data_IF_879878379286
#
_entry.id   IF_879878379286
#
_cell.length_a   1.000
_cell.length_b   1.000
_cell.length_c   1.000
_cell.angle_alpha   90.00
_cell.angle_beta   90.00
_cell.angle_gamma   90.00
#
_symmetry.space_group_name_H-M   'P 1'
#
loop_
_entity.id
_entity.type
_entity.pdbx_description
1 polymer ?
#
# COMPACT_ATOMS: atom_id res chain seq x y z
N UNK A 1 -8.43 -44.15 73.94
CA UNK A 1 -8.74 -44.52 75.56
C UNK A 1 -8.91 -42.83 75.69
N UNK A 2 -10.51 -42.44 76.04
CA UNK A 2 -11.16 -42.34 77.33
C UNK A 2 -10.63 -40.86 77.52
N UNK A 3 -11.97 -40.22 77.46
CA UNK A 3 -12.81 -40.44 78.42
C UNK A 3 -12.52 -39.06 79.85
N UNK A 4 -13.02 -38.03 79.71
CA UNK A 4 -14.41 -37.70 80.52
C UNK A 4 -13.71 -37.19 81.86
N UNK A 5 -13.84 -36.44 82.67
CA UNK A 5 -15.72 -35.76 83.08
C UNK A 5 -15.23 -34.11 83.49
N UNK A 6 -15.72 -33.28 83.61
CA UNK A 6 -17.19 -32.90 84.79
C UNK A 6 -16.12 -32.60 86.02
N UNK A 7 -16.51 -31.74 86.55
CA UNK A 7 -18.42 -31.27 86.88
C UNK A 7 -17.65 -30.00 87.59
N UNK A 8 -18.48 -28.53 88.14
CA UNK A 8 -19.31 -28.12 89.19
C UNK A 8 -18.78 -27.81 90.23
N UNK A 9 -18.71 -26.48 90.39
CA UNK A 9 -20.12 -25.75 91.24
C UNK A 9 -19.50 -24.72 92.27
N UNK A 10 -20.68 -23.85 92.36
CA UNK A 10 -21.01 -23.10 93.21
C UNK A 10 -20.40 -21.51 93.26
N UNK A 11 -20.74 -20.18 93.44
CA UNK A 11 -21.44 -19.06 94.11
C UNK A 11 -20.70 -18.51 95.11
N UNK A 12 -20.74 -17.12 94.82
CA UNK A 12 -21.37 -16.28 96.34
C UNK A 12 -21.17 -15.59 95.57
N UNK A 13 -22.20 -14.28 96.66
CA UNK A 13 -22.98 -13.45 96.28
C UNK A 13 -21.43 -12.20 96.76
N UNK A 14 -21.40 -10.77 96.39
CA UNK A 14 -22.11 -9.80 96.91
C UNK A 14 -22.41 -8.66 95.98
N UNK A 15 -22.95 -7.98 96.17
CA UNK A 15 -23.82 -6.49 95.73
C UNK A 15 -22.63 -4.95 95.50
N UNK A 16 -22.43 -4.24 94.44
CA UNK A 16 -22.85 -3.29 94.69
C UNK A 16 -23.18 -2.65 93.39
N UNK A 17 -23.90 -1.50 93.55
CA UNK A 17 -24.55 -0.71 92.24
C UNK A 17 -24.19 0.19 91.45
N UNK A 18 -24.47 0.64 90.49
CA UNK A 18 -24.15 1.00 89.25
C UNK A 18 -23.05 2.70 89.05
N UNK A 19 -21.79 2.75 88.35
CA UNK A 19 -22.05 3.73 87.74
C UNK A 19 -22.11 3.63 86.05
N UNK A 20 -23.36 4.44 85.92
CA UNK A 20 -23.87 4.74 84.73
C UNK A 20 -22.69 5.28 83.95
N UNK A 21 -21.78 5.26 82.69
CA UNK A 21 -21.36 5.60 81.72
C UNK A 21 -22.21 5.60 80.45
N UNK A 22 -22.79 7.09 80.65
CA UNK A 22 -22.99 7.84 78.93
C UNK A 22 -22.42 7.57 78.00
N UNK A 23 -22.18 6.35 77.26
CA UNK A 23 -21.64 5.97 76.23
C UNK A 23 -22.47 7.34 75.16
N UNK A 24 -22.02 8.17 74.98
CA UNK A 24 -22.26 9.55 73.48
C UNK A 24 -22.33 8.78 72.46
N UNK A 25 -23.19 7.77 71.80
CA UNK A 25 -23.17 7.60 70.29
C UNK A 25 -23.16 8.72 69.56
N UNK A 26 -22.25 9.02 69.22
CA UNK A 26 -22.61 9.83 68.07
C UNK A 26 -23.07 9.44 66.51
N UNK A 27 -24.37 9.35 66.47
CA UNK A 27 -25.49 9.12 65.47
C UNK A 27 -25.06 9.77 64.20
N UNK A 28 -23.97 10.37 63.85
CA UNK A 28 -23.43 10.66 62.70
C UNK A 28 -24.98 10.45 61.46
N UNK A 29 -26.00 11.38 61.84
CA UNK A 29 -26.99 11.20 60.68
C UNK A 29 -26.06 11.43 59.23
N UNK A 30 -25.74 10.39 58.37
CA UNK A 30 -25.86 10.93 56.88
C UNK A 30 -26.76 11.29 56.84
N UNK A 31 -26.81 13.03 56.54
CA UNK A 31 -27.81 13.56 55.79
C UNK A 31 -27.81 12.81 53.87
N UNK A 32 -29.01 12.71 53.91
CA UNK A 32 -29.10 11.90 52.58
C UNK A 32 -28.80 13.57 51.34
N UNK A 33 -27.64 13.30 50.42
CA UNK A 33 -27.39 14.56 49.95
C UNK A 33 -28.95 14.94 49.17
N UNK A 34 -29.53 16.41 49.34
CA UNK A 34 -30.86 16.85 48.68
C UNK A 34 -30.91 16.68 46.87
N UNK A 35 -32.31 16.87 46.71
CA UNK A 35 -32.26 16.25 45.38
C UNK A 35 -31.81 17.35 44.40
N UNK A 36 -31.42 18.34 44.52
CA UNK A 36 -30.68 19.08 43.78
C UNK A 36 -28.98 18.91 43.75
N UNK A 37 -28.51 18.43 44.80
CA UNK A 37 -27.03 17.82 44.98
C UNK A 37 -26.91 16.35 43.69
N UNK A 38 -27.63 15.80 44.25
CA UNK A 38 -28.13 15.03 43.19
C UNK A 38 -28.32 14.68 42.11
N UNK A 39 -28.82 15.67 41.76
CA UNK A 39 -28.70 16.01 40.33
C UNK A 39 -27.39 16.61 39.75
N UNK A 40 -26.65 17.35 40.56
CA UNK A 40 -25.76 18.06 40.03
C UNK A 40 -24.73 17.08 40.01
N UNK A 41 -24.29 15.87 41.44
CA UNK A 41 -23.36 15.04 40.96
C UNK A 41 -23.75 13.69 39.58
N UNK A 42 -24.70 13.89 39.06
CA UNK A 42 -25.04 13.33 37.85
C UNK A 42 -25.10 13.70 36.53
N UNK A 43 -24.99 15.54 36.47
CA UNK A 43 -24.51 16.38 35.45
C UNK A 43 -22.99 15.89 35.76
N UNK A 44 -22.53 16.07 36.63
CA UNK A 44 -21.12 16.02 36.33
C UNK A 44 -20.33 14.32 36.35
N UNK A 45 -20.71 13.60 36.44
CA UNK A 45 -20.76 12.33 35.98
C UNK A 45 -20.78 12.46 34.60
N UNK A 46 -21.57 12.93 34.02
CA UNK A 46 -22.24 12.89 32.72
C UNK A 46 -21.51 13.33 32.07
N UNK A 47 -20.89 14.78 32.42
CA UNK A 47 -19.81 15.99 31.69
C UNK A 47 -18.60 14.93 31.75
N UNK A 48 -18.13 14.08 32.91
CA UNK A 48 -16.82 13.51 33.07
C UNK A 48 -16.88 12.13 32.05
N UNK A 49 -17.60 11.29 31.94
CA UNK A 49 -17.84 10.23 30.75
C UNK A 49 -18.14 11.05 29.53
N UNK A 50 -18.47 12.50 28.97
CA UNK A 50 -18.27 12.91 27.38
C UNK A 50 -16.84 13.42 26.96
N UNK A 51 -16.76 13.92 28.66
CA UNK A 51 -14.80 14.19 28.36
C UNK A 51 -13.82 13.35 28.08
N UNK A 52 -14.51 11.87 28.74
CA UNK A 52 -13.77 10.20 28.67
C UNK A 52 -13.56 10.18 27.13
N UNK A 53 -15.26 10.28 26.37
CA UNK A 53 -15.35 9.91 25.70
C UNK A 53 -14.93 10.45 24.04
N UNK A 54 -14.82 11.84 24.09
CA UNK A 54 -14.34 12.53 23.27
C UNK A 54 -12.45 12.30 23.52
N UNK A 55 -12.29 12.46 24.49
CA UNK A 55 -10.87 12.02 24.82
C UNK A 55 -10.48 10.97 24.35
N UNK A 56 -10.87 9.72 24.25
CA UNK A 56 -10.58 8.57 23.35
C UNK A 56 -11.18 8.37 22.05
N UNK A 57 -11.94 8.91 21.20
CA UNK A 57 -12.22 9.18 20.21
C UNK A 57 -11.51 10.03 19.15
N UNK A 58 -11.55 10.92 19.97
CA UNK A 58 -10.75 12.43 19.05
C UNK A 58 -9.65 12.88 19.32
N UNK A 59 -8.84 12.39 20.45
CA UNK A 59 -7.73 13.62 21.10
C UNK A 59 -6.88 12.16 20.81
N UNK A 60 -7.08 11.03 21.43
CA UNK A 60 -5.98 9.99 21.23
C UNK A 60 -5.59 9.23 20.29
N UNK A 61 -6.19 9.09 18.91
CA UNK A 61 -6.59 8.42 17.66
C UNK A 61 -5.67 9.80 16.82
N UNK A 62 -5.78 10.75 17.11
CA UNK A 62 -5.50 11.76 16.50
C UNK A 62 -3.91 12.61 17.20
N UNK A 63 -3.60 12.27 18.33
CA UNK A 63 -2.11 12.53 18.83
C UNK A 63 -1.57 11.41 19.29
N UNK A 64 -1.53 10.76 20.65
CA UNK A 64 -1.28 9.65 21.06
C UNK A 64 -1.16 8.23 19.38
N UNK A 65 -2.05 7.77 19.65
CA UNK A 65 -2.10 6.47 19.31
C UNK A 65 -2.98 6.44 17.92
N UNK A 66 -2.70 5.74 16.93
CA UNK A 66 -3.63 5.22 15.67
C UNK A 66 -3.59 3.72 15.63
N UNK A 67 -4.72 3.37 14.89
CA UNK A 67 -4.72 1.80 14.45
C UNK A 67 -4.93 2.38 12.66
N UNK A 68 -3.54 1.29 12.24
CA UNK A 68 -3.36 1.18 10.94
C UNK A 68 -3.42 -0.15 10.61
N UNK A 69 -4.01 -0.31 9.12
CA UNK A 69 -3.99 -1.62 8.47
C UNK A 69 -2.73 -1.67 7.64
N UNK A 70 -2.17 -2.96 7.50
CA UNK A 70 -0.91 -3.14 6.53
C UNK A 70 -1.51 -3.12 5.03
N UNK A 71 -1.21 -2.71 4.60
CA UNK A 71 -1.71 -2.75 2.55
C UNK A 71 -0.85 -3.20 2.24
N UNK A 72 -0.58 -4.82 1.72
CA UNK A 72 0.42 -5.13 0.39
C UNK A 72 1.60 -5.83 1.73
N UNK A 73 2.58 -6.73 0.68
CA UNK A 73 3.85 -7.07 1.36
C UNK A 73 4.61 -6.49 1.56
N UNK A 74 5.30 -5.37 0.98
CA UNK A 74 6.26 -4.52 1.39
C UNK A 74 7.27 -4.87 2.60
N UNK A 75 6.36 -5.25 3.68
CA UNK A 75 6.99 -5.55 4.88
C UNK A 75 7.30 -6.76 5.44
N UNK A 76 6.90 -8.06 4.50
CA UNK A 76 6.99 -9.32 4.70
C UNK A 76 8.75 -9.52 4.75
N UNK A 77 9.18 -9.85 5.70
CA UNK A 77 8.68 -10.90 6.73
C UNK A 77 7.93 -10.50 7.92
N UNK A 78 7.85 -9.54 8.31
CA UNK A 78 7.98 -8.50 9.80
C UNK A 78 6.24 -8.31 9.51
N UNK A 79 5.73 -7.78 9.07
CA UNK A 79 4.63 -7.29 9.05
C UNK A 79 3.82 -8.24 7.79
N UNK A 80 2.63 -8.82 8.06
CA UNK A 80 2.17 -9.50 6.53
C UNK A 80 0.65 -8.21 6.08
N UNK A 81 0.24 -8.72 4.66
CA UNK A 81 -0.99 -8.23 4.53
C UNK A 81 -1.93 -8.35 5.29
N UNK A 82 -3.00 -7.10 5.56
CA UNK A 82 -4.21 -7.27 6.72
C UNK A 82 -3.89 -7.15 8.03
N UNK A 83 -2.28 -7.47 8.54
CA UNK A 83 -1.94 -6.92 9.86
C UNK A 83 -2.52 -5.67 10.56
N UNK A 84 -2.99 -5.64 11.56
CA UNK A 84 -3.72 -4.51 12.34
C UNK A 84 -2.15 -4.01 13.27
N UNK A 85 -2.25 -2.72 13.12
CA UNK A 85 -0.98 -2.30 14.04
C UNK A 85 -1.55 -0.91 14.31
N UNK A 86 -0.97 -0.92 16.06
CA UNK A 86 -1.02 0.37 16.53
C UNK A 86 -0.15 0.92 16.41
N UNK A 87 -0.26 2.40 16.29
CA UNK A 87 1.13 3.42 15.66
C UNK A 87 1.61 4.40 16.74
N UNK A 88 2.29 4.23 17.02
CA UNK A 88 2.59 5.49 18.31
C UNK A 88 2.58 6.67 17.76
N UNK A 89 2.35 8.30 17.79
CA UNK A 89 2.37 9.30 17.39
C UNK A 89 3.08 9.85 18.18
N UNK A 90 2.69 9.52 19.45
CA UNK A 90 3.30 10.69 20.89
C UNK A 90 4.91 10.38 20.67
N UNK A 91 5.56 9.18 20.94
CA UNK A 91 6.58 9.41 21.20
C UNK A 91 7.91 10.08 20.09
N UNK A 92 7.41 10.49 18.80
CA UNK A 92 8.10 11.23 17.86
C UNK A 92 7.57 12.73 18.17
N UNK A 93 6.93 13.21 18.86
CA UNK A 93 6.90 14.53 19.64
C UNK A 93 8.15 14.95 20.64
N UNK A 94 8.69 13.57 21.47
CA UNK A 94 10.17 13.70 22.53
C UNK A 94 11.43 13.45 21.77
N UNK A 95 11.25 12.73 20.78
CA UNK A 95 12.49 12.12 19.93
C UNK A 95 12.43 11.50 18.55
N UNK A 96 13.54 11.25 18.31
CA UNK A 96 13.63 11.43 16.94
C UNK A 96 13.64 9.81 16.38
N UNK A 97 13.23 9.21 15.56
CA UNK A 97 12.91 8.11 14.55
C UNK A 97 14.62 7.80 14.41
N UNK A 98 14.75 6.33 15.31
CA UNK A 98 15.86 5.42 15.37
C UNK A 98 16.56 4.36 14.08
N UNK A 99 17.39 3.98 13.92
CA UNK A 99 17.61 3.35 12.98
C UNK A 99 16.99 1.80 13.40
N UNK A 100 15.93 0.86 12.31
CA UNK A 100 15.45 -0.40 12.64
C UNK A 100 13.80 0.10 13.22
N UNK A 101 13.78 1.24 13.30
CA UNK A 101 12.07 1.57 13.69
C UNK A 101 11.23 1.51 12.39
N UNK A 102 10.22 0.87 12.76
CA UNK A 102 9.13 0.82 11.75
C UNK A 102 8.03 1.83 12.03
N UNK A 103 7.95 2.82 10.91
CA UNK A 103 7.32 4.06 10.73
C UNK A 103 6.65 3.85 9.51
N UNK A 104 5.29 4.76 9.94
CA UNK A 104 4.81 4.85 9.20
C UNK A 104 4.97 6.72 8.54
N UNK A 105 4.56 6.42 7.18
CA UNK A 105 4.99 8.01 6.83
C UNK A 105 3.85 8.60 5.80
N UNK A 106 3.76 9.23 5.07
CA UNK A 106 2.90 9.97 3.80
C UNK A 106 4.44 10.46 2.74
N UNK A 107 4.23 9.35 1.73
CA UNK A 107 5.45 9.86 0.69
C UNK A 107 5.37 11.18 0.29
N UNK A 108 3.95 10.91 -0.60
CA UNK A 108 3.76 12.12 -1.17
C UNK A 108 2.82 13.13 -0.41
N UNK A 109 2.98 13.64 1.06
CA UNK A 109 2.46 14.41 1.78
C UNK A 109 1.14 13.90 2.28
N UNK A 110 0.50 14.70 3.45
CA UNK A 110 -0.40 14.37 4.22
C UNK A 110 -1.59 14.86 3.46
N UNK A 111 -1.45 15.57 2.45
CA UNK A 111 -3.04 15.63 1.63
C UNK A 111 -3.21 14.58 0.80
N UNK A 112 -2.21 13.47 0.17
CA UNK A 112 -2.43 12.52 -0.33
C UNK A 112 -2.94 11.67 0.98
N UNK A 113 -4.02 10.84 1.35
CA UNK A 113 -4.13 10.04 2.24
C UNK A 113 -3.53 8.81 2.38
N UNK A 114 -2.66 8.50 1.19
CA UNK A 114 -1.69 7.19 1.15
C UNK A 114 -0.53 7.24 1.39
N UNK A 115 -0.68 6.41 2.65
CA UNK A 115 0.60 6.07 3.62
C UNK A 115 1.52 4.84 3.57
N UNK A 116 2.73 4.97 4.03
CA UNK A 116 3.60 3.92 3.41
C UNK A 116 4.46 3.60 4.89
N UNK A 117 4.01 1.67 4.79
CA UNK A 117 5.10 1.62 5.88
C UNK A 117 6.50 0.86 6.06
N UNK A 118 7.83 1.44 6.26
CA UNK A 118 8.91 0.96 6.53
C UNK A 118 9.53 0.72 7.06
N UNK A 119 11.12 0.34 6.98
CA UNK A 119 11.96 0.61 8.56
C UNK A 119 12.86 1.75 7.76
N UNK A 120 13.50 2.07 8.91
CA UNK A 120 14.62 2.92 9.05
C UNK A 120 16.39 2.69 9.15
N UNK A 121 16.65 2.97 7.92
CA UNK A 121 18.19 2.19 7.45
C UNK A 121 18.87 3.41 7.52
N UNK A 122 18.76 4.56 6.75
CA UNK A 122 19.91 5.35 7.60
C UNK A 122 18.94 6.95 8.31
N UNK A 123 19.99 7.58 8.90
CA UNK A 123 19.54 8.71 10.19
C UNK A 123 19.86 9.87 9.09
N UNK A 124 19.63 10.93 9.77
CA UNK A 124 20.15 12.43 9.31
C UNK A 124 21.48 12.49 9.27
N UNK A 125 22.01 13.01 8.40
CA UNK A 125 23.39 13.22 8.16
C UNK A 125 24.17 12.47 7.49
N UNK A 126 24.01 11.29 7.74
CA UNK A 126 24.27 10.08 7.03
C UNK A 126 24.80 9.96 5.10
N UNK A 127 25.92 8.89 4.93
CA UNK A 127 25.56 8.68 3.65
C UNK A 127 25.34 7.15 3.45
N UNK A 128 24.26 7.40 2.60
CA UNK A 128 23.79 5.50 2.43
C UNK A 128 24.53 5.40 0.93
N UNK A 129 24.76 4.30 0.66
CA UNK A 129 24.86 3.40 -0.76
C UNK A 129 24.66 2.28 -0.44
N UNK A 130 24.47 1.63 -2.00
CA UNK A 130 23.53 0.41 -1.56
C UNK A 130 24.32 -0.40 -3.09
N UNK A 131 25.04 -1.51 -2.54
CA UNK A 131 26.25 -2.22 -3.75
C UNK A 131 25.71 -3.84 -3.96
N UNK A 132 25.04 -4.17 -4.45
CA UNK A 132 24.52 -5.30 -4.57
C UNK A 132 23.74 -5.59 -3.15
N UNK A 133 23.83 -6.66 -2.58
CA UNK A 133 22.93 -6.98 -1.76
C UNK A 133 23.23 -6.26 -0.17
N UNK A 134 24.37 -5.58 -0.10
CA UNK A 134 25.05 -4.78 1.23
C UNK A 134 24.68 -3.29 1.05
N UNK A 135 23.96 -2.82 2.32
CA UNK A 135 24.01 -1.38 2.65
C UNK A 135 25.08 -0.65 3.52
N UNK A 136 25.67 0.12 2.82
CA UNK A 136 26.70 0.81 3.62
C UNK A 136 26.07 2.10 4.45
N UNK A 137 26.66 2.72 5.37
CA UNK A 137 26.30 3.81 5.79
C UNK A 137 27.95 4.55 6.31
N UNK A 138 27.78 5.69 5.81
CA UNK A 138 29.46 6.60 5.70
C UNK A 138 30.62 5.24 5.25
N UNK A 139 30.40 4.53 4.65
CA UNK A 139 31.63 3.51 3.68
C UNK A 139 31.33 2.46 4.29
N UNK A 140 30.57 1.70 5.62
CA UNK A 140 30.92 1.11 6.48
C UNK A 140 29.49 0.31 5.98
N UNK A 141 29.67 -1.18 5.89
CA UNK A 141 28.61 -2.45 6.04
C UNK A 141 28.09 -2.25 7.18
N UNK A 142 26.38 -1.84 6.83
CA UNK A 142 25.81 -2.33 7.92
C UNK A 142 25.09 -3.52 8.11
N UNK A 143 25.34 -4.24 9.61
CA UNK A 143 24.87 -5.32 9.77
C UNK A 143 23.27 -5.45 10.03
N UNK A 144 22.71 -5.76 9.35
CA UNK A 144 21.17 -6.14 9.13
C UNK A 144 20.76 -7.32 9.12
N UNK A 145 19.55 -7.61 9.30
CA UNK A 145 19.03 -8.99 8.70
C UNK A 145 17.41 -8.75 8.60
N UNK A 146 16.96 -7.84 8.46
CA UNK A 146 15.43 -7.33 8.30
C UNK A 146 15.22 -8.11 6.63
N UNK A 147 15.99 -8.10 5.62
CA UNK A 147 15.62 -8.50 4.39
C UNK A 147 15.16 -10.12 4.17
N UNK A 148 14.19 -9.86 3.92
CA UNK A 148 13.14 -11.11 3.25
C UNK A 148 14.23 -11.78 2.19
N UNK A 149 14.47 -11.17 0.64
CA UNK A 149 14.84 -11.38 -0.37
C UNK A 149 16.20 -10.51 -0.49
N UNK A 150 17.32 -10.99 -1.38
CA UNK A 150 17.74 -10.32 -2.23
C UNK A 150 17.74 -9.08 -2.78
N UNK A 151 18.14 -7.84 -2.87
CA UNK A 151 17.92 -6.42 -3.41
C UNK A 151 18.40 -6.59 -4.53
N UNK A 152 17.38 -6.62 -5.39
CA UNK A 152 17.81 -6.58 -7.18
C UNK A 152 17.99 -5.39 -7.80
N UNK A 153 17.94 -4.21 -6.94
CA UNK A 153 18.10 -3.01 -7.24
C UNK A 153 18.32 -1.95 -6.04
N UNK A 154 19.32 -0.85 -6.35
CA UNK A 154 19.98 -0.33 -5.52
C UNK A 154 19.62 1.26 -5.63
N UNK A 155 18.26 1.70 -6.57
CA UNK A 155 18.08 2.62 -7.09
C UNK A 155 18.60 4.07 -7.41
N UNK A 156 18.36 5.05 -6.41
CA UNK A 156 19.01 6.31 -6.20
C UNK A 156 20.41 6.55 -5.35
N UNK A 157 20.47 4.83 -4.44
CA UNK A 157 21.37 4.51 -3.73
C UNK A 157 22.66 3.61 -4.41
N UNK A 158 22.94 3.49 -5.60
CA UNK A 158 23.64 2.91 -6.38
C UNK A 158 24.93 3.89 -5.59
N UNK A 159 25.12 4.90 -5.97
CA UNK A 159 26.24 6.16 -6.06
C UNK A 159 25.65 6.48 -4.17
N UNK A 160 26.80 6.96 -3.83
CA UNK A 160 26.85 7.64 -2.14
C UNK A 160 25.76 8.53 -2.28
N UNK A 161 24.88 8.47 -1.50
CA UNK A 161 23.29 9.51 -1.12
C UNK A 161 23.39 10.05 0.16
N UNK A 162 24.21 11.16 0.20
CA UNK A 162 24.03 12.10 1.61
C UNK A 162 22.51 12.59 1.59
N UNK A 163 22.12 11.91 2.78
CA UNK A 163 20.89 12.60 3.76
C UNK A 163 21.08 14.22 4.10
N UNK A 164 20.17 14.80 4.35
CA UNK A 164 19.98 16.13 5.04
C UNK A 164 19.94 15.87 5.82
N UNK A 165 19.63 17.10 7.09
CA UNK A 165 19.34 16.84 8.67
C UNK A 165 18.49 16.46 8.98
N UNK A 166 16.82 16.36 8.29
CA UNK A 166 15.75 15.98 8.60
C UNK A 166 15.43 14.61 7.85
N UNK A 167 16.39 14.39 7.61
CA UNK A 167 15.64 13.13 6.36
C UNK A 167 16.35 11.85 6.48
N UNK A 168 15.42 10.79 6.20
CA UNK A 168 15.87 9.62 6.82
C UNK A 168 15.70 8.31 5.63
N UNK A 169 16.97 7.44 5.47
CA UNK A 169 16.42 6.58 4.27
C UNK A 169 15.69 5.02 4.77
N UNK A 170 14.86 5.29 4.06
CA UNK A 170 13.78 3.70 4.57
C UNK A 170 13.65 2.87 3.65
N UNK A 171 13.91 1.26 3.95
CA UNK A 171 13.30 0.48 3.24
C UNK A 171 12.20 -0.82 3.56
N UNK A 172 11.73 -1.00 3.00
CA UNK A 172 10.47 -2.42 2.87
C UNK A 172 11.81 -3.44 3.06
N UNK A 173 11.24 -4.50 4.08
CA UNK A 173 11.65 -5.55 5.11
C UNK A 173 11.86 -6.63 3.58
N UNK A 174 11.03 -6.80 2.89
CA UNK A 174 10.65 -7.24 1.11
C UNK A 174 10.92 -6.67 0.44
N UNK A 175 12.63 -6.73 0.01
CA UNK A 175 13.02 -5.91 -0.35
C UNK A 175 13.18 -5.50 -2.17
N UNK A 176 12.65 -7.44 -2.39
CA UNK A 176 12.49 -7.17 -4.22
C UNK A 176 11.60 -5.82 -4.37
N UNK A 177 10.23 -6.35 -3.89
CA UNK A 177 9.08 -5.66 -4.08
C UNK A 177 8.53 -4.15 -3.67
N UNK A 178 9.54 -3.86 -2.55
CA UNK A 178 8.84 -2.86 -1.89
C UNK A 178 9.23 -1.45 -2.94
N UNK A 179 8.53 -0.73 -2.67
CA UNK A 179 9.15 0.76 -3.03
C UNK A 179 8.93 1.60 -1.70
N UNK A 180 10.33 2.00 -1.84
CA UNK A 180 11.00 2.46 -0.81
C UNK A 180 11.90 3.58 -1.36
N UNK A 181 12.67 4.52 -0.25
CA UNK A 181 13.87 5.67 -0.21
C UNK A 181 14.64 5.04 -1.71
N UNK A 182 14.78 3.80 -2.24
CA UNK A 182 15.34 3.43 -3.03
C UNK A 182 15.07 3.96 -4.51
N UNK A 183 13.58 4.44 -4.72
CA UNK A 183 12.58 5.20 -5.64
C UNK A 183 12.64 6.61 -5.86
N UNK A 184 13.19 7.32 -6.56
CA UNK A 184 13.25 8.49 -6.87
C UNK A 184 11.47 9.19 -6.13
N UNK A 185 11.06 8.95 -6.42
CA UNK A 185 9.10 8.96 -6.01
C UNK A 185 9.19 8.56 -4.92
N UNK A 186 9.80 8.17 -3.92
CA UNK A 186 9.61 8.34 -2.54
C UNK A 186 10.85 9.12 -1.93
N UNK A 187 12.01 8.78 -2.25
CA UNK A 187 13.32 9.21 -1.48
C UNK A 187 13.44 9.29 -0.52
N UNK A 188 14.68 9.90 0.19
CA UNK A 188 14.41 10.31 1.32
C UNK A 188 13.44 10.72 2.38
N UNK A 189 13.02 10.06 2.87
CA UNK A 189 11.92 10.73 3.77
C UNK A 189 12.02 12.28 4.78
N UNK A 190 11.26 12.89 4.88
CA UNK A 190 11.65 14.33 5.71
C UNK A 190 10.54 13.84 6.95
N UNK A 191 11.54 14.56 8.38
CA UNK A 191 10.68 13.94 9.62
C UNK A 191 9.31 14.60 9.18
N UNK A 192 8.80 15.29 9.00
CA UNK A 192 7.42 16.25 8.84
C UNK A 192 6.52 15.10 8.32
N UNK A 193 7.01 14.37 6.90
CA UNK A 193 5.94 13.14 6.97
C UNK A 193 6.15 12.07 8.07
N UNK A 194 6.51 11.91 8.96
CA UNK A 194 6.56 11.02 9.29
C UNK A 194 5.52 11.33 10.63
N UNK A 195 4.61 10.38 10.57
CA UNK A 195 3.50 10.06 11.35
C UNK A 195 3.05 9.71 12.66
N UNK A 196 4.14 8.16 12.57
CA UNK A 196 4.80 7.82 13.73
C UNK A 196 5.52 6.43 14.00
N UNK A 197 5.71 5.80 14.88
CA UNK A 197 6.29 4.25 15.17
C UNK A 197 5.01 3.38 15.00
N UNK A 198 5.50 2.51 14.58
CA UNK A 198 4.25 0.86 14.80
C UNK A 198 5.08 0.33 15.84
N UNK A 199 4.58 0.23 17.05
CA UNK A 199 5.05 -0.39 18.05
C UNK A 199 4.04 -1.89 18.08
N UNK A 200 2.82 -2.23 17.75
CA UNK A 200 2.48 -3.09 18.36
C UNK A 200 1.16 -3.99 17.37
N UNK A 201 1.58 -5.21 16.91
CA UNK A 201 0.47 -6.09 16.31
C UNK A 201 -0.88 -6.25 16.84
N UNK A 202 -1.99 -5.52 16.37
CA UNK A 202 -3.46 -5.88 17.71
C UNK A 202 -3.73 -7.05 16.61
N UNK A 203 -3.82 -7.09 15.50
CA UNK A 203 -4.54 -8.44 14.86
C UNK A 203 -3.68 -9.21 13.63
N UNK A 204 -3.59 -10.25 13.44
CA UNK A 204 -5.17 -11.42 14.22
C UNK A 204 -3.67 -11.68 15.66
N UNK A 205 -5.06 -12.00 16.67
CA UNK A 205 -4.70 -12.41 17.88
C UNK A 205 -3.15 -13.52 17.69
N UNK A 206 -3.74 -14.53 17.09
CA UNK A 206 -2.31 -15.93 16.89
C UNK A 206 -1.21 -14.97 16.85
N UNK A 207 -1.07 -13.98 16.20
CA UNK A 207 -0.13 -12.98 16.14
C UNK A 207 0.63 -11.49 17.00
N UNK A 208 -0.32 -11.77 17.99
CA UNK A 208 -0.65 -10.53 18.79
C UNK A 208 1.00 -10.24 19.24
N UNK A 209 1.31 -9.13 19.35
CA UNK A 209 2.78 -8.52 20.14
C UNK A 209 3.20 -7.17 19.25
N UNK A 210 4.43 -7.16 20.32
CA UNK A 210 5.77 -5.88 19.68
C UNK A 210 5.84 -6.02 18.16
N UNK A 211 5.96 -5.26 17.00
CA UNK A 211 6.65 -4.89 15.76
C UNK A 211 8.00 -5.43 16.29
N UNK A 212 8.64 -6.29 16.04
CA UNK A 212 9.89 -7.03 16.44
C UNK A 212 10.55 -7.39 14.75
N UNK A 213 11.81 -6.59 14.84
CA UNK A 213 12.67 -7.75 13.64
C UNK A 213 12.94 -9.23 13.70
N UNK A 214 12.45 -9.72 12.69
CA UNK A 214 12.68 -11.44 12.31
C UNK A 214 14.22 -11.91 12.70
N UNK A 215 15.22 -10.74 13.57
CA UNK A 215 16.53 -10.54 13.41
C UNK A 215 17.07 -11.62 14.51
N UNK A 216 16.36 -12.21 15.50
CA UNK A 216 17.18 -12.52 17.03
C UNK A 216 16.92 -14.19 17.09
N UNK A 217 15.98 -14.45 16.44
CA UNK A 217 16.01 -16.20 16.29
C UNK A 217 14.77 -17.13 15.26
N UNK A 218 15.51 -15.85 14.28
CA UNK A 218 14.98 -16.98 12.86
C UNK A 218 15.95 -17.87 11.91
N UNK A 219 15.22 -19.23 12.86
CA UNK A 219 15.39 -20.18 11.61
C UNK A 219 14.89 -19.53 9.82
N UNK A 220 15.82 -19.04 8.99
CA UNK A 220 15.70 -18.70 7.95
C UNK A 220 14.41 -19.92 7.69
N UNK A 221 13.29 -19.39 7.48
CA UNK A 221 11.79 -19.86 6.59
C UNK A 221 12.58 -20.67 5.43
N UNK A 222 13.12 -21.60 5.21
CA UNK A 222 13.46 -22.18 4.20
C UNK A 222 12.34 -21.66 2.90
N UNK A 223 12.53 -20.69 2.29
CA UNK A 223 11.45 -20.13 1.21
C UNK A 223 11.83 -21.65 0.28
N UNK A 224 10.67 -22.02 0.13
CA UNK A 224 10.02 -23.30 -0.74
C UNK A 224 10.68 -22.56 -1.92
N UNK A 225 12.03 -23.34 -2.60
CA UNK A 225 12.61 -23.05 -3.73
C UNK A 225 11.43 -23.60 -5.24
N UNK A 226 11.04 -22.39 -5.30
CA UNK A 226 10.15 -22.71 -6.72
C UNK A 226 11.25 -22.66 -7.32
N UNK A 227 11.58 -23.27 -8.34
CA UNK A 227 12.55 -23.68 -9.39
C UNK A 227 11.64 -23.24 -11.08
N UNK A 228 10.77 -22.74 -10.83
CA UNK A 228 9.97 -22.15 -11.62
C UNK A 228 10.59 -20.70 -12.26
N UNK A 229 10.81 -20.09 -13.38
CA UNK A 229 11.56 -19.14 -13.59
C UNK A 229 10.27 -17.85 -13.42
N UNK A 230 10.39 -16.71 -12.59
CA UNK A 230 9.33 -15.47 -12.42
C UNK A 230 8.94 -15.49 -13.48
N UNK A 231 7.34 -15.22 -14.01
CA UNK A 231 6.91 -14.64 -15.05
C UNK A 231 7.04 -12.78 -14.76
N UNK A 232 7.48 -12.47 -15.98
CA UNK A 232 7.68 -10.62 -15.94
C UNK A 232 6.85 -9.60 -16.54
N UNK A 233 6.35 -9.19 -16.09
CA UNK A 233 4.76 -8.24 -16.68
C UNK A 233 5.71 -6.61 -17.13
N UNK A 234 5.71 -6.51 -18.22
CA UNK A 234 6.05 -5.35 -18.67
C UNK A 234 4.57 -4.21 -18.79
N UNK A 235 4.22 -2.75 -17.82
CA UNK A 235 3.14 -2.31 -17.38
C UNK A 235 3.42 -0.55 -18.55
N UNK A 236 2.85 -0.61 -19.19
CA UNK A 236 2.99 1.03 -19.33
C UNK A 236 1.48 1.80 -19.41
N UNK A 237 1.55 3.05 -18.38
CA UNK A 237 0.55 3.43 -18.59
C UNK A 237 0.53 4.81 -19.46
N UNK A 238 -0.28 4.72 -20.42
CA UNK A 238 -0.72 5.30 -21.60
C UNK A 238 -0.44 6.92 -21.60
N UNK A 239 -0.14 7.73 -22.11
CA UNK A 239 0.38 9.20 -22.46
C UNK A 239 1.40 9.46 -21.15
N UNK A 240 1.46 11.18 -21.35
CA UNK A 240 2.14 11.47 -20.14
C UNK A 240 1.69 13.37 -20.07
N UNK A 241 2.46 13.66 -19.35
CA UNK A 241 1.92 15.10 -18.52
C UNK A 241 2.26 16.33 -20.16
N UNK A 242 2.80 15.88 -21.04
CA UNK A 242 3.36 16.83 -21.81
C UNK A 242 3.14 16.08 -23.80
N UNK A 243 2.38 16.24 -24.18
CA UNK A 243 1.99 15.61 -25.74
C UNK A 243 3.59 16.19 -26.27
N UNK A 244 4.33 14.71 -26.79
CA UNK A 244 5.14 15.17 -27.95
C UNK A 244 4.89 14.95 -29.40
N UNK A 245 4.89 15.97 -30.04
CA UNK A 245 3.91 15.83 -31.05
C UNK A 245 5.38 15.27 -32.04
N UNK A 246 7.01 15.64 -32.35
CA UNK A 246 7.26 15.08 -33.04
C UNK A 246 7.26 13.15 -33.94
N UNK A 247 7.64 13.16 -34.99
CA UNK A 247 6.95 12.02 -35.54
C UNK A 247 7.93 10.88 -34.99
N UNK A 248 7.71 9.47 -35.50
CA UNK A 248 8.72 8.50 -35.26
C UNK A 248 7.80 6.98 -36.06
N UNK A 249 8.40 6.40 -36.34
CA UNK A 249 8.03 5.25 -37.68
C UNK A 249 7.26 4.35 -36.73
N UNK A 250 5.87 3.92 -37.56
CA UNK A 250 5.33 2.92 -36.30
C UNK A 250 5.34 2.00 -36.29
N UNK A 251 6.68 1.27 -36.84
CA UNK A 251 7.15 -0.14 -37.05
C UNK A 251 8.80 -0.17 -37.03
N UNK A 252 9.39 -1.32 -36.59
CA UNK A 252 10.55 -1.59 -37.30
C UNK A 252 10.79 -1.23 -39.21
N UNK A 253 11.69 -0.65 -39.45
CA UNK A 253 12.12 0.15 -41.30
C UNK A 253 10.62 0.39 -41.64
N UNK A 254 9.66 1.05 -41.02
CA UNK A 254 8.24 1.51 -41.68
C UNK A 254 9.04 3.14 -42.09
N UNK A 255 8.01 3.49 -43.45
CA UNK A 255 8.43 5.04 -44.06
C UNK A 255 7.12 5.53 -42.99
N UNK A 256 6.27 5.29 -43.54
CA UNK A 256 4.99 5.65 -42.31
C UNK A 256 5.19 6.18 -41.01
N UNK A 257 4.76 7.44 -40.81
CA UNK A 257 5.29 7.94 -39.41
C UNK A 257 3.52 8.68 -38.34
N UNK A 258 4.18 8.39 -37.16
CA UNK A 258 2.56 8.84 -36.61
C UNK A 258 3.70 9.58 -35.48
N UNK A 259 2.95 10.38 -34.95
CA UNK A 259 2.90 11.69 -33.31
C UNK A 259 3.60 10.59 -32.21
N UNK A 260 4.71 10.84 -31.73
CA UNK A 260 5.48 9.94 -30.59
C UNK A 260 4.79 9.70 -29.77
N UNK A 261 3.95 10.94 -29.05
CA UNK A 261 3.29 10.59 -28.10
C UNK A 261 2.03 12.00 -27.88
N UNK A 262 0.81 11.51 -27.76
CA UNK A 262 -0.82 12.36 -27.96
C UNK A 262 -0.69 12.50 -26.71
N UNK A 263 -1.62 13.58 -26.21
CA UNK A 263 -1.77 14.39 -25.17
C UNK A 263 -2.47 13.19 -23.92
N UNK A 264 -3.52 12.19 -24.81
CA UNK A 264 -4.46 11.77 -24.17
C UNK A 264 -6.38 12.49 -24.12
N UNK A 265 -6.95 11.44 -23.43
CA UNK A 265 -8.11 12.25 -23.65
C UNK A 265 -8.10 12.97 -21.73
N UNK A 266 -9.06 13.31 -21.42
CA UNK A 266 -9.67 14.22 -20.21
C UNK A 266 -10.95 13.52 -19.39
N UNK A 267 -11.31 13.20 -18.71
CA UNK A 267 -12.31 13.01 -17.88
C UNK A 267 -13.58 14.25 -18.25
N UNK A 268 -14.67 14.04 -18.64
CA UNK A 268 -15.91 14.87 -18.79
C UNK A 268 -16.15 15.94 -17.63
N UNK A 269 -16.43 14.71 -16.63
CA UNK A 269 -16.97 15.31 -15.26
C UNK A 269 -16.01 15.38 -14.14
N UNK A 270 -15.05 14.44 -14.40
CA UNK A 270 -13.67 14.76 -12.85
C UNK A 270 -12.33 15.57 -13.81
N UNK A 271 -12.67 16.06 -14.99
CA UNK A 271 -11.52 16.65 -15.29
C UNK A 271 -10.13 16.43 -15.25
N UNK A 272 -10.08 15.26 -14.39
CA UNK A 272 -9.10 14.09 -14.66
C UNK A 272 -8.27 13.91 -15.95
N UNK A 273 -6.67 14.02 -16.45
CA UNK A 273 -6.15 14.07 -17.57
C UNK A 273 -6.07 12.29 -17.35
N UNK A 274 -6.29 11.57 -18.63
CA UNK A 274 -6.01 10.41 -19.14
C UNK A 274 -5.14 9.81 -18.37
N UNK A 275 -4.04 10.61 -18.70
CA UNK A 275 -2.53 9.87 -18.37
C UNK A 275 -2.04 9.96 -16.77
N UNK A 276 -2.82 10.49 -15.96
CA UNK A 276 -3.08 10.36 -14.14
C UNK A 276 -4.39 9.78 -13.66
N UNK A 277 -4.87 8.80 -14.80
CA UNK A 277 -5.77 7.81 -14.16
C UNK A 277 -5.17 6.53 -14.81
N UNK A 278 -4.13 6.57 -15.95
CA UNK A 278 -3.81 5.67 -16.47
C UNK A 278 -2.49 4.86 -15.39
N UNK A 279 -1.75 6.32 -14.92
CA UNK A 279 -0.88 5.23 -13.64
C UNK A 279 -1.22 5.06 -12.74
N UNK A 280 -2.23 5.90 -11.74
CA UNK A 280 -2.93 5.63 -10.62
C UNK A 280 -3.55 3.87 -11.09
N UNK A 281 -3.57 3.89 -12.16
CA UNK A 281 -4.26 2.00 -12.47
C UNK A 281 -3.35 1.56 -12.40
N UNK A 282 -1.81 1.41 -13.38
CA UNK A 282 -0.85 0.73 -13.39
C UNK A 282 -0.06 0.40 -12.40
N UNK A 283 0.11 1.58 -11.07
CA UNK A 283 0.78 1.82 -9.66
C UNK A 283 -0.10 0.84 -9.21
N UNK A 284 -1.71 0.17 -8.93
CA UNK A 284 -2.47 -0.25 -8.10
C UNK A 284 -2.06 -2.01 -8.97
N UNK A 285 -2.38 -2.14 -10.50
CA UNK A 285 -1.45 -3.41 -10.92
C UNK A 285 -0.09 -3.65 -10.76
N UNK A 286 0.79 -2.89 -10.36
CA UNK A 286 1.76 -3.35 -10.14
C UNK A 286 1.46 -4.13 -8.90
N UNK A 287 1.47 -3.59 -8.07
CA UNK A 287 1.03 -3.86 -6.39
C UNK A 287 0.73 -5.34 -6.41
N UNK A 288 -0.98 -5.15 -7.49
CA UNK A 288 -1.50 -6.33 -7.33
C UNK A 288 -0.52 -7.66 -7.66
N UNK A 289 -0.12 -7.43 -9.27
CA UNK A 289 1.07 -8.10 -9.62
C UNK A 289 2.19 -8.82 -8.93
N UNK A 290 2.89 -7.47 -7.93
CA UNK A 290 3.86 -8.43 -6.86
C UNK A 290 3.47 -9.23 -6.22
N UNK A 291 2.28 -8.97 -5.10
CA UNK A 291 1.66 -9.57 -4.48
C UNK A 291 0.89 -11.05 -4.58
N UNK A 292 0.97 -10.92 -6.17
CA UNK A 292 1.14 -12.61 -6.59
C UNK A 292 2.46 -13.18 -6.94
N UNK A 293 3.63 -12.61 -7.09
CA UNK A 293 4.68 -13.38 -7.04
C UNK A 293 5.18 -13.12 -8.64
N UNK A 294 5.15 -11.79 -9.41
CA UNK A 294 5.12 -11.71 -10.73
C UNK A 294 6.47 -10.67 -10.08
N UNK A 295 7.36 -10.59 -11.08
CA UNK A 295 8.56 -9.76 -11.47
C UNK A 295 7.78 -8.34 -12.64
N UNK A 296 7.82 -7.05 -12.38
CA UNK A 296 6.76 -6.44 -12.74
C UNK A 296 7.83 -5.03 -12.81
N UNK A 297 7.66 -4.33 -14.66
CA UNK A 297 8.36 -3.51 -15.04
C UNK A 297 7.79 -2.05 -15.33
N UNK A 298 7.92 -1.16 -14.78
CA UNK A 298 6.95 0.13 -15.01
C UNK A 298 7.66 0.74 -16.39
N UNK A 299 7.04 1.09 -17.38
CA UNK A 299 7.71 1.64 -18.32
C UNK A 299 7.63 3.39 -18.04
N UNK A 300 7.07 3.76 -17.19
CA UNK A 300 6.59 5.07 -16.63
C UNK A 300 6.28 5.40 -15.30
N UNK A 301 6.64 5.83 -13.80
CA UNK A 301 6.31 6.24 -12.48
C UNK A 301 5.53 7.35 -12.67
N UNK A 302 6.30 8.09 -12.80
CA UNK A 302 6.03 9.62 -13.44
C UNK A 302 4.98 10.20 -14.44
N UNK A 303 4.13 10.88 -14.10
CA UNK A 303 3.53 11.89 -15.06
C UNK A 303 4.19 12.81 -16.26
N UNK A 304 5.59 13.25 -15.52
CA UNK A 304 6.15 14.73 -16.11
C UNK A 304 7.45 13.25 -16.75
N UNK A 305 8.04 13.07 -18.11
CA UNK A 305 8.42 12.00 -18.41
C UNK A 305 7.93 12.76 -20.07
N UNK A 306 9.37 12.38 -20.45
CA UNK A 306 9.25 12.04 -22.39
C UNK A 306 9.51 11.32 -22.94
N UNK A 307 8.89 9.70 -22.61
CA UNK A 307 9.03 8.80 -23.21
C UNK A 307 8.26 8.48 -24.40
N UNK A 308 8.63 8.46 -25.84
CA UNK A 308 7.84 7.96 -27.19
C UNK A 308 7.48 6.86 -27.41
N UNK A 309 6.13 6.14 -27.80
CA UNK A 309 5.38 5.11 -27.82
C UNK A 309 6.58 4.26 -28.31
N UNK A 310 7.91 4.39 -29.36
CA UNK A 310 8.47 3.41 -29.95
C UNK A 310 9.58 2.46 -28.82
N UNK A 311 9.94 3.92 -27.60
CA UNK A 311 10.99 3.80 -26.53
C UNK A 311 10.14 3.20 -25.52
N UNK A 312 8.89 3.63 -25.19
CA UNK A 312 7.84 2.43 -24.19
C UNK A 312 8.05 0.90 -24.62
N UNK A 313 7.90 0.78 -26.08
CA UNK A 313 8.46 -0.77 -26.17
C UNK A 313 8.89 -1.31 -26.76
N UNK A 314 10.28 -0.64 -26.51
CA UNK A 314 11.61 -1.14 -26.22
C UNK A 314 12.30 -1.21 -24.79
N UNK A 315 11.61 -0.47 -24.17
CA UNK A 315 11.85 -1.02 -22.43
C UNK A 315 11.11 -2.13 -22.09
N UNK A 316 9.92 -2.02 -22.61
CA UNK A 316 9.22 -3.64 -22.27
C UNK A 316 10.24 -4.74 -22.65
N UNK A 317 10.35 -4.32 -23.97
CA UNK A 317 11.91 -5.60 -24.59
C UNK A 317 12.50 -5.97 -23.82
N UNK A 318 13.42 -4.70 -23.46
CA UNK A 318 14.60 -4.87 -23.17
C UNK A 318 14.84 -5.25 -21.81
N UNK A 319 13.62 -5.48 -20.89
CA UNK A 319 13.59 -5.84 -19.54
C UNK A 319 13.10 -7.58 -19.72
N UNK A 320 13.13 -7.69 -20.28
CA UNK A 320 12.66 -9.65 -20.77
C UNK A 320 11.42 -10.24 -20.34
N UNK A 321 10.38 -8.98 -19.88
CA UNK A 321 8.96 -9.46 -20.19
C UNK A 321 8.59 -10.21 -20.51
N UNK A 322 7.84 -11.14 -19.94
CA UNK A 322 6.89 -12.58 -20.76
C UNK A 322 5.81 -11.96 -21.97
N UNK A 323 5.51 -10.55 -20.76
CA UNK A 323 4.18 -9.71 -21.45
C UNK A 323 4.21 -8.48 -21.44
N UNK A 324 3.71 -7.83 -22.36
CA UNK A 324 3.43 -6.16 -22.06
C UNK A 324 1.88 -5.89 -22.34
N UNK A 325 1.65 -5.18 -21.15
CA UNK A 325 0.66 -4.73 -21.01
C UNK A 325 0.21 -3.19 -21.15
N UNK A 326 -0.67 -2.43 -21.82
CA UNK A 326 -0.78 -1.05 -22.17
C UNK A 326 -2.46 -0.36 -21.63
N UNK A 327 -2.15 0.62 -20.80
CA UNK A 327 -3.50 0.77 -19.74
C UNK A 327 -3.69 2.12 -20.23
N UNK A 328 -5.29 2.27 -20.81
CA UNK A 328 -5.22 3.62 -21.78
C UNK A 328 -6.68 3.81 -21.09
N UNK A 329 -7.39 5.00 -21.55
CA UNK A 329 -9.06 5.53 -21.02
C UNK A 329 -9.71 5.83 -22.45
N UNK A 330 -10.71 5.49 -22.97
CA UNK A 330 -10.83 5.89 -24.44
C UNK A 330 -11.79 7.30 -24.37
N UNK A 331 -12.25 7.97 -25.68
CA UNK A 331 -12.89 8.45 -25.75
C UNK A 331 -13.41 8.99 -27.21
N UNK A 332 -14.83 9.55 -26.84
CA UNK A 332 -15.75 9.16 -28.02
C UNK A 332 -16.57 10.67 -28.73
N UNK A 333 -16.38 11.59 -29.40
CA UNK A 333 -17.69 12.54 -29.76
C UNK A 333 -18.58 12.51 -29.18
N UNK A 334 -19.25 11.10 -29.24
CA UNK A 334 -20.75 10.80 -28.53
C UNK A 334 -20.79 10.45 -27.10
N UNK A 335 -21.34 11.19 -26.07
CA UNK A 335 -21.00 10.99 -24.80
C UNK A 335 -21.74 9.75 -24.14
N UNK A 336 -22.60 9.17 -25.09
CA UNK A 336 -23.33 7.33 -24.48
C UNK A 336 -22.77 6.28 -25.05
N UNK A 337 -21.29 6.66 -25.46
CA UNK A 337 -20.56 5.47 -25.41
C UNK A 337 -19.98 5.30 -24.39
N UNK A 338 -19.60 4.03 -24.37
CA UNK A 338 -19.33 3.01 -22.95
C UNK A 338 -18.78 1.62 -23.37
N UNK A 339 -18.14 1.45 -22.45
CA UNK A 339 -17.78 0.27 -22.00
C UNK A 339 -16.06 0.08 -22.26
N UNK A 340 -15.70 -1.36 -21.68
CA UNK A 340 -14.24 -1.31 -22.01
C UNK A 340 -13.99 -2.27 -23.24
N UNK A 341 -12.97 -1.54 -23.58
CA UNK A 341 -12.09 -2.69 -24.99
C UNK A 341 -10.68 -3.24 -24.54
N UNK A 342 -10.23 -4.46 -25.65
CA UNK A 342 -8.75 -4.70 -25.75
C UNK A 342 -8.30 -4.88 -26.96
N UNK A 343 -7.44 -4.10 -27.26
CA UNK A 343 -6.67 -4.16 -29.00
C UNK A 343 -5.56 -4.94 -28.97
N UNK A 344 -5.05 -5.83 -30.15
CA UNK A 344 -4.14 -6.34 -30.48
C UNK A 344 -3.76 -6.33 -31.86
N UNK A 345 -2.65 -6.46 -32.07
CA UNK A 345 -2.12 -6.83 -33.46
C UNK A 345 -2.47 -8.06 -34.37
N UNK A 346 -3.18 -7.91 -35.68
CA UNK A 346 -3.88 -8.70 -36.24
C UNK A 346 -2.30 -9.75 -37.27
N UNK A 347 -2.88 -11.15 -37.46
CA UNK A 347 -1.78 -11.82 -37.95
C UNK A 347 -0.93 -11.29 -38.80
N UNK A 348 -1.86 -10.84 -40.04
CA UNK A 348 -1.11 -10.26 -41.33
C UNK A 348 -0.09 -8.73 -40.65
N UNK A 349 -0.36 -8.77 -39.67
CA UNK A 349 0.64 -7.53 -39.13
C UNK A 349 1.77 -7.68 -39.32
N UNK A 350 2.71 -6.44 -39.85
CA UNK A 350 4.03 -6.61 -41.18
C UNK A 350 5.02 -6.76 -40.07
N UNK A 351 4.86 -6.36 -39.09
CA UNK A 351 6.08 -6.41 -37.44
C UNK A 351 5.81 -6.74 -36.52
N UNK A 352 4.49 -7.12 -36.17
CA UNK A 352 4.26 -8.38 -34.95
C UNK A 352 3.00 -9.15 -34.94
N UNK A 353 3.49 -9.80 -36.18
CA UNK A 353 2.24 -10.90 -36.83
C UNK A 353 1.95 -12.01 -36.19
N UNK A 354 3.23 -12.58 -36.07
CA UNK A 354 3.57 -13.93 -35.22
C UNK A 354 3.49 -13.02 -33.59
N UNK A 355 2.98 -12.49 -33.12
CA UNK A 355 2.57 -12.62 -31.96
C UNK A 355 0.87 -12.26 -31.70
N UNK A 356 0.20 -12.52 -32.68
CA UNK A 356 -1.37 -12.07 -32.38
C UNK A 356 -1.76 -12.98 -32.38
N UNK A 357 -1.60 -14.11 -32.01
CA UNK A 357 -2.66 -15.21 -31.20
C UNK A 357 -2.11 -15.45 -29.90
N UNK A 358 -0.98 -14.83 -29.54
CA UNK A 358 -0.75 -14.52 -28.05
C UNK A 358 -1.50 -13.63 -27.24
N UNK A 359 -1.16 -12.24 -28.20
CA UNK A 359 -1.74 -10.49 -27.78
C UNK A 359 -3.71 -11.36 -27.55
N UNK A 360 -3.63 -11.91 -28.76
CA UNK A 360 -5.30 -11.87 -28.77
C UNK A 360 -5.58 -12.66 -27.49
N UNK A 361 -5.18 -13.23 -27.14
CA UNK A 361 -5.01 -14.22 -26.14
C UNK A 361 -5.43 -13.68 -24.50
N UNK A 362 -4.09 -13.35 -24.50
CA UNK A 362 -3.77 -12.19 -23.46
C UNK A 362 -4.89 -10.98 -23.20
N UNK A 363 -4.94 -9.99 -24.65
CA UNK A 363 -6.22 -9.27 -24.63
C UNK A 363 -7.59 -9.62 -24.24
N UNK A 364 -8.23 -11.18 -24.52
CA UNK A 364 -9.25 -11.77 -24.18
C UNK A 364 -9.53 -11.77 -22.48
N UNK A 365 -8.19 -12.66 -21.96
CA UNK A 365 -8.06 -13.23 -21.01
C UNK A 365 -8.11 -11.35 -19.44
N UNK A 366 -7.35 -11.00 -19.89
CA UNK A 366 -7.70 -9.11 -19.14
C UNK A 366 -8.50 -8.85 -18.99
N UNK A 367 -9.30 -8.44 -20.56
CA UNK A 367 -10.34 -7.84 -20.89
C UNK A 367 -11.85 -8.53 -20.27
N UNK A 368 -11.73 -9.96 -20.04
CA UNK A 368 -13.12 -10.78 -19.74
C UNK A 368 -13.06 -10.60 -18.17
N UNK A 369 -11.75 -10.44 -17.36
CA UNK A 369 -11.44 -10.52 -16.17
C UNK A 369 -11.82 -8.85 -15.78
N UNK A 370 -11.35 -8.15 -16.47
CA UNK A 370 -11.28 -6.59 -15.37
C UNK A 370 -12.91 -6.55 -15.73
N UNK A 371 -13.64 -6.64 -16.98
CA UNK A 371 -14.96 -6.26 -17.30
C UNK A 371 -16.42 -7.19 -15.81
N UNK A 372 -15.46 -8.23 -15.40
CA UNK A 372 -16.34 -9.66 -14.33
C UNK A 372 -16.02 -8.33 -13.03
N UNK A 373 -14.97 -7.72 -12.84
CA UNK A 373 -14.72 -7.72 -11.59
C UNK A 373 -15.09 -6.18 -11.78
N UNK A 374 -15.20 -5.24 -12.69
CA UNK A 374 -14.99 -3.51 -12.44
C UNK A 374 -17.14 -3.97 -12.93
N UNK A 375 -17.80 -4.46 -13.48
CA UNK A 375 -19.01 -4.64 -14.23
C UNK A 375 -19.43 -3.56 -15.19
N UNK A 376 -17.81 -3.20 -15.94
CA UNK A 376 -17.82 -2.20 -16.77
C UNK A 376 -17.93 -3.27 -18.13
N UNK A 377 -19.09 -2.56 -19.04
CA UNK A 377 -19.45 -3.64 -19.78
C UNK A 377 -18.21 -3.84 -21.04
N UNK A 378 -18.14 -4.82 -22.04
CA UNK A 378 -17.16 -5.35 -22.44
C UNK A 378 -17.77 -4.85 -23.99
N UNK A 379 -17.18 -4.38 -25.00
CA UNK A 379 -17.43 -4.15 -26.10
C UNK A 379 -16.60 -4.97 -27.12
N UNK A 380 -15.48 -6.14 -26.37
CA UNK A 380 -14.91 -6.53 -26.75
C UNK A 380 -13.59 -6.60 -27.66
N UNK A 381 -13.10 -7.57 -28.52
CA UNK A 381 -11.58 -7.39 -28.67
C UNK A 381 -11.55 -6.53 -30.21
N UNK A 382 -10.30 -5.94 -30.59
CA UNK A 382 -10.23 -4.80 -31.97
C UNK A 382 -8.86 -5.16 -32.02
N UNK A 383 -8.99 -5.58 -33.84
CA UNK A 383 -7.48 -5.44 -34.54
C UNK A 383 -6.94 -4.35 -34.93
N UNK A 384 -5.71 -3.86 -34.16
CA UNK A 384 -5.58 -2.84 -34.38
C UNK A 384 -3.71 -2.80 -34.75
N UNK A 385 -3.43 -2.27 -36.44
CA UNK A 385 -2.21 -2.83 -36.78
C UNK A 385 -1.23 -1.13 -36.99
N UNK A 386 -1.41 -0.11 -36.48
CA UNK A 386 -1.29 1.53 -36.58
C UNK A 386 -0.92 1.59 -34.98
N UNK A 387 -1.08 0.92 -34.03
CA UNK A 387 -0.30 1.23 -32.62
C UNK A 387 1.42 1.27 -32.83
N UNK A 388 1.79 2.25 -32.81
CA UNK A 388 3.04 2.51 -33.02
C UNK A 388 4.40 1.21 -31.41
N UNK A 389 3.57 1.60 -30.38
CA UNK A 389 4.20 1.30 -29.32
C UNK A 389 3.51 -0.84 -29.70
N UNK A 390 2.64 -1.05 -30.11
CA UNK A 390 2.26 -2.54 -30.58
C UNK A 390 3.56 -3.00 -31.16
N UNK A 391 3.31 -2.19 -32.11
CA UNK A 391 4.30 -2.69 -33.62
C UNK A 391 5.83 -2.84 -33.40
N UNK A 392 6.49 -2.29 -32.45
CA UNK A 392 7.95 -2.09 -31.93
C UNK A 392 7.59 -3.34 -30.65
N UNK A 393 6.56 -3.71 -30.34
CA UNK A 393 6.70 -5.11 -29.28
C UNK A 393 7.40 -6.68 -29.94
N UNK A 394 8.02 -6.59 -29.33
CA UNK A 394 9.24 -8.32 -29.30
C UNK A 394 8.83 -9.32 -28.44
N UNK A 395 7.06 -8.73 -27.60
CA UNK A 395 6.45 -9.70 -26.79
C UNK A 395 5.07 -9.92 -26.40
N UNK A 396 4.17 -10.72 -26.45
CA UNK A 396 2.79 -10.47 -26.21
C UNK A 396 2.14 -9.38 -25.79
N UNK A 397 1.51 -8.52 -26.82
CA UNK A 397 0.76 -7.39 -26.22
C UNK A 397 -0.27 -6.76 -26.11
N UNK A 398 -0.70 -6.32 -25.46
CA UNK A 398 -2.13 -5.59 -24.84
C UNK A 398 -2.25 -4.62 -24.86
N UNK A 399 -3.13 -4.11 -25.12
CA UNK A 399 -3.33 -2.38 -25.08
C UNK A 399 -5.10 -2.55 -24.42
N UNK A 400 -5.82 -2.40 -23.11
CA UNK A 400 -6.97 -2.14 -22.62
C UNK A 400 -7.67 -0.54 -22.38
N UNK A 401 -8.05 -0.36 -23.15
CA UNK A 401 -8.94 1.04 -23.15
C UNK A 401 -10.13 0.82 -21.80
N UNK A 402 -9.60 1.25 -20.50
CA UNK A 402 -10.43 0.65 -19.33
C UNK A 402 -12.01 1.23 -19.69
N UNK A 403 -12.64 2.19 -20.41
CA UNK A 403 -13.62 2.89 -20.36
C UNK A 403 -13.46 4.31 -21.12
N UNK A 404 -14.38 4.81 -21.05
CA UNK A 404 -15.03 6.57 -21.82
C UNK A 404 -14.78 7.35 -20.57
N UNK A 405 -13.64 8.27 -20.89
CA UNK A 405 -13.65 9.32 -20.43
C UNK A 405 -14.02 10.54 -20.65
N UNK A 406 -15.42 10.35 -22.00
CA UNK A 406 -16.19 11.34 -22.08
C UNK A 406 -17.30 10.92 -22.04
N UNK A 407 -17.74 9.84 -21.46
CA UNK A 407 -18.48 9.61 -20.83
C UNK A 407 -18.85 9.85 -19.41
N UNK A 408 -19.95 10.44 -18.61
CA UNK A 408 -20.01 10.99 -17.32
C UNK A 408 -20.00 10.32 -16.33
N UNK A 409 -20.50 9.09 -16.70
CA UNK A 409 -21.16 8.04 -15.57
C UNK A 409 -19.58 6.98 -15.58
N UNK A 410 -19.28 6.78 -16.40
CA UNK A 410 -17.83 5.96 -16.24
C UNK A 410 -16.64 6.49 -16.00
N UNK A 411 -16.63 8.09 -16.66
CA UNK A 411 -15.58 9.16 -15.73
C UNK A 411 -15.64 8.64 -14.31
N UNK A 412 -16.65 9.36 -14.33
CA UNK A 412 -17.03 9.45 -12.12
C UNK A 412 -16.32 8.11 -11.67
N UNK A 413 -17.08 6.84 -12.52
CA UNK A 413 -16.86 5.60 -11.72
C UNK A 413 -15.41 5.38 -11.93
N UNK A 414 -14.45 5.45 -13.14
CA UNK A 414 -12.94 5.18 -12.84
C UNK A 414 -12.33 6.44 -11.78
N UNK A 415 -13.21 7.23 -11.60
CA UNK A 415 -12.38 7.91 -10.21
C UNK A 415 -12.50 7.16 -8.86
N UNK A 416 -12.90 6.57 -8.27
CA UNK A 416 -13.20 5.95 -7.17
C UNK A 416 -12.37 5.16 -6.60
N UNK A 417 -11.77 5.16 -5.47
CA UNK A 417 -10.73 4.52 -5.31
C UNK A 417 -11.33 2.53 -5.69
N UNK A 418 -12.01 2.08 -5.05
CA UNK A 418 -13.16 1.14 -5.30
C UNK A 418 -12.83 0.68 -6.19
N UNK A 419 -13.16 1.35 -7.35
CA UNK A 419 -13.15 1.09 -8.63
C UNK A 419 -11.97 0.94 -9.24
N UNK A 420 -11.04 1.00 -8.92
CA UNK A 420 -9.43 1.79 -9.54
C UNK A 420 -8.63 0.18 -8.38
N UNK A 421 -9.11 -0.26 -8.09
CA UNK A 421 -8.61 -1.42 -6.65
C UNK A 421 -8.97 -2.88 -8.12
N UNK A 422 -10.49 -2.97 -8.09
CA UNK A 422 -11.05 -3.95 -9.07
C UNK A 422 -10.90 -3.62 -10.27
N UNK A 423 -10.18 -2.70 -11.33
CA UNK A 423 -9.92 -2.76 -12.47
C UNK A 423 -8.64 -2.60 -12.61
N UNK A 424 -7.20 -2.98 -11.39
CA UNK A 424 -6.23 -4.00 -11.01
C UNK A 424 -6.60 -5.02 -10.72
N UNK A 425 -7.29 -5.07 -9.94
CA UNK A 425 -7.48 -7.03 -9.76
C UNK A 425 -7.86 -7.74 -10.52
N UNK A 426 -8.77 -7.06 -11.75
CA UNK A 426 -9.51 -7.75 -12.76
C UNK A 426 -8.59 -8.05 -14.09
N UNK A 427 -7.84 -7.07 -14.51
CA UNK A 427 -6.21 -6.88 -15.30
C UNK A 427 -5.25 -8.28 -14.96
N UNK A 428 -5.57 -7.90 -13.18
CA UNK A 428 -4.19 -9.23 -12.71
C UNK A 428 -4.92 -10.94 -12.74
N UNK A 429 -6.19 -10.54 -12.77
CA UNK A 429 -6.82 -11.87 -12.78
C UNK A 429 -6.68 -12.53 -14.32
N UNK A 430 -6.79 -11.34 -15.05
CA UNK A 430 -6.87 -12.08 -16.61
C UNK A 430 -5.28 -12.28 -16.54
N UNK A 431 -4.27 -11.70 -16.37
CA UNK A 431 -2.57 -12.31 -16.51
C UNK A 431 -2.56 -13.18 -15.56
N UNK A 432 -3.05 -13.54 -14.87
CA UNK A 432 -3.22 -14.89 -13.64
C UNK A 432 -3.17 -16.47 -15.02
N UNK A 433 -5.02 -15.93 -15.17
CA UNK A 433 -5.18 -16.93 -16.30
C UNK A 433 -4.14 -17.04 -17.97
N UNK A 434 -4.06 -15.84 -18.33
CA UNK A 434 -3.09 -16.32 -19.77
C UNK A 434 -2.28 -17.53 -19.37
N UNK A 435 -1.19 -16.76 -17.83
CA UNK A 435 0.26 -17.80 -18.01
C UNK A 435 -0.11 -19.17 -16.63
N UNK A 436 -1.21 -19.29 -16.27
CA UNK A 436 -1.83 -20.97 -16.06
C UNK A 436 -1.91 -21.64 -17.77
N UNK A 437 -2.43 -20.38 -18.60
CA UNK A 437 -2.56 -21.22 -19.84
C UNK A 437 -1.07 -21.42 -20.89
N UNK A 438 -0.27 -20.73 -20.81
CA UNK A 438 0.95 -20.72 -21.67
C UNK A 438 2.43 -20.53 -20.64
N UNK A 439 1.87 -21.71 -19.73
CA UNK A 439 3.19 -21.55 -18.91
C UNK A 439 4.46 -22.12 -19.55
#
# INVERSE_FOLDING_TARGET
MMEQEQEQLKEEQSDDLPVEEEVLTEDTEETEPSKGKKIRNAILELMVYVAIIVLCVMVVPRYVMQRTIVDGTSMEATLQDEDNLLVDKLSYHFSDPKRFDVIVFYPYGRDNEDYYIKRVIGLPGETIQIVGNNIYINGKVLKENYGKDPMTESGIAAEPLKLGKDEYFVLGDNREVSEDSRYEEVGPVSRDKIEGKAVLRIYPFDKFGTVKSIGKNGKKAKAAVRTQKQKIVAIDAGHQDRANVGLEPIGPGASTKKMKVTGGACGVSSRVPEYKLNLIVAKKLRKELISRGYKVVMIRTKNHVNITNMERAKIANKSRADIYIRIHGDSSASSSVRGASALYPSAKNRYVGKLSARSKALSKYVLNNYCKKTGIRSRGLYLRDDLTGTNWSKIPVTLIEMGFLSNSTEDRYMQKKETRDKMAEGMADGIDRYFKKYK
#
